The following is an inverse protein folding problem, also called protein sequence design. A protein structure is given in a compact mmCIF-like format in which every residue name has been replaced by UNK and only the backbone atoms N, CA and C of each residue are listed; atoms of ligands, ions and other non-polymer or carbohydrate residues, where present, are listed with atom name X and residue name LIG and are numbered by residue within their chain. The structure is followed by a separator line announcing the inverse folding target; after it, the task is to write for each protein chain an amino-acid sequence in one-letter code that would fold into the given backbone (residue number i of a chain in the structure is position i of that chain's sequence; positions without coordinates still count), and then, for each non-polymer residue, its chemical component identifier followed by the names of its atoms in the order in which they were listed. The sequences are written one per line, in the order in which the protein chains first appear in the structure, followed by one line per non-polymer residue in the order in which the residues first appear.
data_IF_460546271659
#
_entry.id   IF_460546271659
#
_cell.length_a   1.000
_cell.length_b   1.000
_cell.length_c   1.000
_cell.angle_alpha   90.00
_cell.angle_beta   90.00
_cell.angle_gamma   90.00
#
_symmetry.space_group_name_H-M   'P 1'
#
loop_
_entity.id
_entity.type
_entity.pdbx_description
1 polymer ?
#
# COMPACT_ATOMS: atom_id res chain seq x y z
N UNK A 1 13.37 1.22 -15.26
CA UNK A 1 12.05 1.10 -14.82
C UNK A 1 11.79 2.92 -14.11
N UNK A 2 10.31 3.01 -14.35
CA UNK A 2 9.97 4.03 -14.41
C UNK A 2 9.56 4.68 -12.95
N UNK A 3 9.60 6.15 -12.67
CA UNK A 3 9.32 6.41 -11.18
C UNK A 3 8.07 6.34 -10.66
N UNK A 4 7.20 6.07 -11.39
CA UNK A 4 6.07 5.23 -10.51
C UNK A 4 6.34 4.11 -10.21
N UNK A 5 7.02 2.79 -10.86
CA UNK A 5 7.21 1.43 -10.87
C UNK A 5 8.08 1.79 -9.50
N UNK A 6 9.30 2.17 -9.24
CA UNK A 6 10.28 2.22 -8.08
C UNK A 6 9.75 3.05 -7.26
N UNK A 7 8.64 3.74 -7.16
CA UNK A 7 8.03 4.38 -5.52
C UNK A 7 7.04 3.06 -5.28
N UNK A 8 6.30 2.04 -6.09
CA UNK A 8 5.51 0.82 -5.79
C UNK A 8 6.53 0.05 -5.21
N UNK A 9 7.47 -0.50 -5.78
CA UNK A 9 8.56 -1.24 -4.98
C UNK A 9 8.83 -1.13 -3.60
N UNK A 10 9.35 0.52 -3.47
CA UNK A 10 9.40 1.26 -2.19
C UNK A 10 8.29 1.15 -1.16
N UNK A 11 7.22 1.04 -1.75
CA UNK A 11 6.09 1.43 -1.09
C UNK A 11 6.17 -0.03 -0.44
N UNK A 12 6.16 -1.44 -1.12
CA UNK A 12 6.26 -2.90 -0.57
C UNK A 12 7.60 -2.98 0.19
N UNK A 13 8.44 -2.34 0.04
CA UNK A 13 9.58 -2.54 0.99
C UNK A 13 9.43 -1.83 2.69
N UNK A 14 8.81 -0.60 2.40
CA UNK A 14 8.60 0.12 3.53
C UNK A 14 7.79 -0.81 4.55
N UNK A 15 6.27 -0.83 3.86
CA UNK A 15 5.09 -1.80 4.46
C UNK A 15 5.77 -2.70 5.33
N UNK A 16 6.22 -3.61 4.49
CA UNK A 16 6.62 -5.41 4.65
C UNK A 16 7.94 -4.78 5.92
N UNK A 17 8.57 -3.64 6.22
CA UNK A 17 9.49 -3.61 7.45
C UNK A 17 8.68 -2.99 8.55
N UNK A 18 7.75 -1.86 8.17
CA UNK A 18 7.07 -1.39 9.02
C UNK A 18 6.26 -2.72 10.10
N UNK A 19 5.56 -3.31 9.28
CA UNK A 19 4.38 -4.23 9.93
C UNK A 19 5.02 -5.84 10.21
N UNK A 20 6.37 -5.68 9.59
CA UNK A 20 6.93 -7.18 9.88
C UNK A 20 6.18 -8.30 8.93
N UNK A 21 6.03 -8.22 7.67
CA UNK A 21 5.20 -9.09 7.00
C UNK A 21 6.68 -9.65 6.03
N UNK A 22 6.71 -10.54 4.90
CA UNK A 22 7.40 -11.02 4.07
C UNK A 22 6.91 -10.60 3.02
N UNK A 23 7.73 -10.72 1.84
CA UNK A 23 7.07 -10.02 0.65
C UNK A 23 5.75 -10.71 -0.08
N UNK A 24 5.46 -11.74 -0.16
CA UNK A 24 4.45 -12.23 -0.25
C UNK A 24 3.61 -11.92 0.37
N UNK A 25 3.35 -11.63 1.48
CA UNK A 25 1.96 -10.93 2.72
C UNK A 25 2.01 -9.77 2.11
N UNK A 26 2.52 -9.10 1.60
CA UNK A 26 2.40 -7.70 1.37
C UNK A 26 1.87 -7.90 -0.04
N UNK A 27 2.36 -8.13 -0.88
CA UNK A 27 1.92 -8.80 -2.08
C UNK A 27 0.95 -9.22 -2.11
N UNK A 28 0.37 -10.17 -1.32
CA UNK A 28 -1.03 -10.36 -1.35
C UNK A 28 -2.34 -9.93 -1.13
N UNK A 29 -2.17 -8.64 0.11
CA UNK A 29 -2.49 -7.36 0.53
C UNK A 29 -2.91 -6.43 -0.64
N UNK A 30 -1.98 -6.17 -0.97
CA UNK A 30 -1.57 -4.78 -2.26
C UNK A 30 -2.64 -5.59 -3.23
N UNK A 31 -2.36 -6.74 -3.71
CA UNK A 31 -3.48 -7.43 -4.64
C UNK A 31 -4.99 -7.11 -4.42
N UNK A 32 -5.09 -7.64 -3.09
CA UNK A 32 -6.16 -7.92 -2.04
C UNK A 32 -7.07 -6.19 -2.41
N UNK A 33 -6.66 -5.36 -2.41
CA UNK A 33 -6.65 -4.29 -1.85
C UNK A 33 -6.96 -3.32 -2.94
N UNK A 34 -6.14 -3.22 -3.93
CA UNK A 34 -6.03 -2.79 -5.11
C UNK A 34 -4.89 -1.80 -4.56
N UNK A 35 -4.26 -1.63 -3.60
CA UNK A 35 -2.87 -0.96 -2.99
C UNK A 35 -1.74 -0.63 -4.10
N UNK A 36 -1.60 -1.12 -5.80
CA UNK A 36 -0.66 -0.47 -6.57
C UNK A 36 -1.64 0.44 -7.13
N UNK A 37 -2.74 0.11 -7.71
CA UNK A 37 -3.69 1.19 -8.44
C UNK A 37 -3.48 2.68 -7.53
N UNK A 38 -4.15 2.54 -6.07
CA UNK A 38 -3.99 3.25 -5.41
C UNK A 38 -2.37 4.16 -5.28
N UNK A 39 -1.72 3.65 -5.64
CA UNK A 39 -0.33 4.08 -5.02
C UNK A 39 -0.21 4.65 -6.20
N UNK A 40 -0.45 4.16 -7.31
CA UNK A 40 -0.05 4.94 -8.60
C UNK A 40 -0.81 6.36 -8.96
N UNK A 41 -1.98 6.63 -8.83
CA UNK A 41 -2.73 7.60 -8.83
C UNK A 41 -2.51 8.52 -8.08
N UNK A 42 -1.88 8.09 -6.85
CA UNK A 42 -1.50 9.61 -5.58
C UNK A 42 0.39 9.56 -5.63
N UNK A 43 0.50 8.80 -6.52
CA UNK A 43 2.03 8.97 -6.43
C UNK A 43 2.45 10.23 -6.46
N UNK A 44 1.93 11.68 -7.22
CA UNK A 44 2.35 13.10 -6.95
C UNK A 44 1.71 13.04 -5.58
N UNK A 45 1.41 13.07 -4.97
CA UNK A 45 1.20 13.24 -3.66
C UNK A 45 1.82 12.65 -2.54
N UNK A 46 2.59 11.29 -2.14
CA UNK A 46 2.56 10.48 -1.64
C UNK A 46 4.18 10.45 -1.97
N UNK A 47 4.97 10.11 -3.00
CA UNK A 47 6.00 10.29 -3.17
C UNK A 47 7.32 11.26 -2.56
N UNK A 48 6.68 12.24 -2.19
CA UNK A 48 7.49 13.59 -1.26
C UNK A 48 7.63 13.33 -0.01
N UNK A 49 6.60 12.55 0.46
CA UNK A 49 6.15 12.40 2.11
C UNK A 49 7.43 11.55 2.37
N UNK A 50 7.44 11.35 3.95
CA UNK A 50 8.31 10.14 4.80
C UNK A 50 7.50 9.19 4.48
N UNK A 51 8.23 7.97 4.78
CA UNK A 51 8.18 6.76 5.03
C UNK A 51 6.56 6.21 5.93
N UNK A 52 6.91 6.81 6.95
CA UNK A 52 6.19 6.98 8.20
C UNK A 52 4.21 7.10 7.80
N UNK A 53 4.48 8.54 6.77
CA UNK A 53 3.26 8.75 6.40
C UNK A 53 2.59 7.88 5.48
N UNK A 54 3.18 7.36 4.30
CA UNK A 54 3.01 6.87 3.21
C UNK A 54 2.89 5.01 4.06
N UNK A 55 3.22 4.87 4.76
CA UNK A 55 2.60 2.91 5.66
C UNK A 55 1.68 3.62 5.93
N UNK A 56 1.04 4.80 7.22
CA UNK A 56 0.24 4.73 8.08
C UNK A 56 -1.26 5.30 6.90
N UNK A 57 -0.80 5.65 5.88
CA UNK A 57 -1.70 5.69 4.54
C UNK A 57 -2.14 4.72 4.18
N UNK A 58 -1.43 3.86 3.77
CA UNK A 58 -1.80 2.77 3.21
C UNK A 58 -2.51 1.75 4.12
N UNK A 59 -1.84 2.02 5.54
CA UNK A 59 -2.75 1.26 6.20
C UNK A 59 -4.04 1.46 6.89
N UNK A 60 -4.33 2.68 6.25
CA UNK A 60 -6.08 3.62 6.72
C UNK A 60 -6.55 3.23 5.40
N UNK A 61 -6.28 3.09 4.47
CA UNK A 61 -6.41 3.29 2.91
C UNK A 61 -7.33 1.38 3.01
N UNK A 62 -6.12 0.58 3.43
CA UNK A 62 -6.53 -1.12 4.01
C UNK A 62 -7.83 -1.34 4.66
N UNK A 63 -7.89 -0.38 5.69
CA UNK A 63 -8.95 -0.32 6.81
C UNK A 63 -10.08 0.47 6.53
N UNK A 64 -10.37 1.10 5.64
CA UNK A 64 -11.59 1.37 5.20
C UNK A 64 -11.54 0.65 3.71
N UNK A 65 -11.18 0.28 2.96
CA UNK A 65 -11.67 -0.94 2.33
C UNK A 65 -12.21 -2.29 2.86
N UNK A 66 -11.30 -2.40 4.00
CA UNK A 66 -12.26 -3.74 4.78
C UNK A 66 -13.70 -3.30 5.42
N UNK A 67 -14.12 -2.27 5.57
CA UNK A 67 -14.82 -1.88 6.06
C UNK A 67 -15.96 -1.42 5.34
N UNK A 68 -15.88 -0.83 4.30
CA UNK A 68 -16.80 -0.56 3.10
C UNK A 68 -16.88 -2.36 2.23
N UNK A 69 -16.52 -2.91 2.46
CA UNK A 69 -16.40 -3.70 1.33
C UNK A 69 -17.10 -5.19 2.25
N UNK A 70 -18.46 -5.39 2.32
CA UNK A 70 -19.48 -6.17 2.69
C UNK A 70 -18.46 -8.05 2.67
N UNK A 71 -18.00 -8.17 1.62
CA UNK A 71 -17.71 -9.60 1.23
C UNK A 71 -16.54 -9.65 1.70
N UNK A 72 -15.73 -9.08 2.49
CA UNK A 72 -14.38 -9.18 3.10
C UNK A 72 -14.79 -9.19 4.30
N UNK A 73 -15.97 -9.57 4.81
CA UNK A 73 -16.73 -9.87 6.58
C UNK A 73 -17.28 -10.69 6.64
N UNK A 74 -17.48 -11.93 5.35
CA UNK A 74 -18.13 -13.16 5.27
C UNK A 74 -17.39 -13.93 6.05
#
# INVERSE_FOLDING_TARGET
MDNVTKFLVYCVEIYKTAYKLNGKQVMQLFTQYGIHEYLANCYDALHTTGREYITEDIAGFIEKQRQNNPASRA
#
